data_IF_643269630713
#
_entry.id   IF_643269630713
#
_cell.length_a   1.000
_cell.length_b   1.000
_cell.length_c   1.000
_cell.angle_alpha   90.00
_cell.angle_beta   90.00
_cell.angle_gamma   90.00
#
_symmetry.space_group_name_H-M   'P 1'
#
loop_
_entity.id
_entity.type
_entity.pdbx_description
1 polymer ?
#
# COMPACT_ATOMS: atom_id res chain seq x y z
N UNK A 1 0.90 4.23 30.24
CA UNK A 1 1.82 3.08 29.62
C UNK A 1 0.65 1.75 29.28
N UNK A 2 1.04 1.56 28.25
CA UNK A 2 -0.02 0.63 27.63
C UNK A 2 0.75 -0.94 27.42
N UNK A 3 0.89 -1.62 27.96
CA UNK A 3 1.30 -2.85 27.65
C UNK A 3 0.68 -3.81 26.95
N UNK A 4 1.14 -4.65 25.62
CA UNK A 4 0.20 -5.27 25.08
C UNK A 4 0.36 -6.32 25.65
N UNK A 5 -0.45 -6.99 26.02
CA UNK A 5 -0.18 -8.66 26.53
C UNK A 5 -0.94 -9.08 24.91
N UNK A 6 -0.85 -10.31 24.96
CA UNK A 6 -0.79 -11.51 24.07
C UNK A 6 -2.11 -11.94 24.07
N UNK A 7 -2.60 -11.78 24.42
CA UNK A 7 -4.31 -12.24 23.91
C UNK A 7 -5.31 -11.23 23.56
N UNK A 8 -4.86 -10.31 22.83
CA UNK A 8 -6.22 -9.56 22.16
C UNK A 8 -6.43 -10.38 20.84
N UNK A 9 -7.46 -11.03 20.73
CA UNK A 9 -7.78 -11.77 19.38
C UNK A 9 -7.92 -10.94 18.17
N UNK A 10 -7.19 -11.52 16.88
CA UNK A 10 -7.62 -11.72 15.49
C UNK A 10 -8.14 -10.08 15.23
N UNK A 11 -7.64 -9.18 15.47
CA UNK A 11 -8.24 -8.02 14.67
C UNK A 11 -6.45 -7.60 14.35
N UNK A 12 -6.31 -7.53 12.82
CA UNK A 12 -4.87 -7.16 12.34
C UNK A 12 -4.81 -5.66 12.86
N UNK A 13 -3.79 -5.45 13.61
CA UNK A 13 -3.58 -3.79 13.78
C UNK A 13 -1.89 -3.61 13.36
N UNK A 14 -1.99 -2.34 12.73
CA UNK A 14 -0.68 -1.87 12.43
C UNK A 14 0.62 -2.62 13.35
N UNK A 15 0.35 -2.85 15.08
CA UNK A 15 1.05 -2.98 15.52
C UNK A 15 1.53 -4.37 15.65
N UNK A 16 0.60 -5.63 14.83
CA UNK A 16 1.13 -7.14 14.22
C UNK A 16 2.33 -6.96 13.53
N UNK A 17 2.32 -5.86 12.62
CA UNK A 17 3.44 -5.59 11.84
C UNK A 17 4.88 -5.65 12.45
N UNK A 18 4.62 -4.50 13.37
CA UNK A 18 5.93 -4.19 14.50
C UNK A 18 5.86 -5.35 15.59
N UNK A 19 5.24 -6.13 15.87
CA UNK A 19 5.50 -7.64 16.70
C UNK A 19 6.57 -8.29 15.50
N UNK A 20 5.89 -8.87 14.44
CA UNK A 20 6.10 -9.44 13.40
C UNK A 20 8.24 -8.93 13.44
N UNK A 21 8.25 -7.26 12.85
CA UNK A 21 9.45 -7.13 12.78
C UNK A 21 10.19 -7.38 13.77
N UNK A 22 9.51 -7.36 15.18
CA UNK A 22 10.35 -7.89 16.64
C UNK A 22 10.67 -8.86 16.74
N UNK A 23 10.16 -9.61 16.28
CA UNK A 23 10.30 -11.24 16.26
C UNK A 23 9.19 -11.66 17.15
N UNK A 24 8.35 -10.90 17.40
CA UNK A 24 6.80 -11.46 18.29
C UNK A 24 7.18 -10.79 19.87
N UNK A 25 8.56 -10.22 19.95
CA UNK A 25 8.63 -9.44 21.30
C UNK A 25 7.63 -8.51 22.15
N UNK A 26 7.47 -8.44 23.27
CA UNK A 26 6.47 -7.29 23.74
C UNK A 26 7.30 -5.71 23.68
N UNK A 27 7.15 -4.43 23.24
CA UNK A 27 6.91 -3.51 23.23
C UNK A 27 6.49 -2.05 24.39
N UNK A 28 7.05 -1.32 24.48
CA UNK A 28 6.53 0.14 24.96
C UNK A 28 6.53 1.23 23.67
N UNK A 29 5.26 1.65 23.57
CA UNK A 29 4.95 2.79 22.76
C UNK A 29 5.54 4.39 23.49
N UNK A 30 6.26 4.84 22.97
CA UNK A 30 6.13 6.40 23.74
C UNK A 30 5.36 7.12 22.73
N UNK A 31 4.78 7.71 23.35
CA UNK A 31 3.20 8.64 22.29
C UNK A 31 3.71 9.81 22.49
N UNK A 32 4.74 10.38 22.88
CA UNK A 32 5.13 11.86 22.93
C UNK A 32 5.68 11.93 21.54
N UNK A 33 6.35 11.41 21.52
CA UNK A 33 7.43 11.66 19.99
C UNK A 33 6.29 10.90 18.16
N UNK A 34 5.04 10.48 18.39
CA UNK A 34 4.06 10.20 17.52
C UNK A 34 3.69 11.34 15.87
N UNK A 35 3.79 11.12 15.15
CA UNK A 35 3.14 11.67 14.44
C UNK A 35 1.88 10.90 13.16
N UNK A 36 1.37 10.98 12.10
CA UNK A 36 -0.16 10.18 11.65
C UNK A 36 0.47 9.04 11.07
N UNK A 37 1.98 9.14 10.92
CA UNK A 37 2.86 7.53 10.38
C UNK A 37 3.75 6.69 10.74
N UNK A 38 3.87 6.87 12.68
CA UNK A 38 4.69 6.72 13.02
C UNK A 38 4.43 5.97 14.29
N UNK A 39 4.96 4.87 14.64
CA UNK A 39 4.68 4.66 15.86
C UNK A 39 6.44 4.56 16.43
N UNK A 40 6.33 5.22 17.52
CA UNK A 40 8.00 5.62 18.42
C UNK A 40 7.91 3.84 20.12
N UNK A 41 9.00 3.10 19.81
CA UNK A 41 8.71 2.04 20.42
C UNK A 41 10.61 2.22 21.49
N UNK A 42 10.39 2.26 22.46
CA UNK A 42 10.84 2.75 23.79
C UNK A 42 11.90 1.30 23.35
N UNK A 43 13.03 1.34 23.02
CA UNK A 43 14.19 0.36 23.61
C UNK A 43 15.14 0.42 25.03
N UNK A 44 15.74 -0.69 25.47
CA UNK A 44 16.82 -0.55 26.70
C UNK A 44 17.63 0.57 26.52
N UNK A 45 18.34 0.79 25.25
CA UNK A 45 19.06 2.06 24.80
C UNK A 45 18.21 2.54 23.52
N UNK A 46 18.15 3.70 23.93
CA UNK A 46 17.34 4.58 22.62
C UNK A 46 15.90 4.40 22.51
N UNK A 47 15.58 4.69 20.85
CA UNK A 47 14.38 4.53 20.12
C UNK A 47 14.37 3.62 19.13
N UNK A 48 13.13 3.05 18.59
CA UNK A 48 12.76 2.54 17.28
C UNK A 48 11.92 3.20 16.95
N UNK A 49 11.96 4.13 15.69
CA UNK A 49 10.67 5.18 15.00
C UNK A 49 10.08 3.67 13.71
N UNK A 50 9.00 3.22 13.72
CA UNK A 50 8.38 2.54 12.62
C UNK A 50 7.70 3.64 11.84
N UNK A 51 7.51 3.74 10.65
CA UNK A 51 7.44 4.88 9.97
C UNK A 51 6.43 4.00 8.46
N UNK A 52 5.23 3.96 8.35
CA UNK A 52 4.60 3.49 7.76
C UNK A 52 4.15 4.48 6.39
N UNK A 53 4.09 3.43 5.41
CA UNK A 53 3.72 4.52 4.14
C UNK A 53 2.92 5.19 4.01
N UNK A 54 1.98 4.64 4.62
CA UNK A 54 0.22 5.61 4.78
C UNK A 54 -0.03 5.90 5.91
N UNK A 55 -1.24 6.84 6.50
CA UNK A 55 -1.44 7.33 8.04
C UNK A 55 -2.15 6.08 8.70
N UNK A 56 -1.44 6.25 9.69
CA UNK A 56 -2.18 4.89 11.05
C UNK A 56 -2.77 5.10 11.98
N UNK A 57 -2.99 6.77 11.93
CA UNK A 57 -4.02 7.14 12.79
C UNK A 57 -5.17 7.21 12.09
N UNK A 58 -5.65 7.36 13.21
CA UNK A 58 -7.55 8.19 12.85
C UNK A 58 -7.33 9.65 13.53
N UNK A 59 -7.82 10.89 12.50
CA UNK A 59 -7.73 12.26 12.56
C UNK A 59 -8.12 12.70 13.84
N UNK A 60 -9.23 12.13 13.82
CA UNK A 60 -10.12 12.81 14.35
C UNK A 60 -10.04 12.28 15.99
N UNK A 61 -10.25 10.98 16.13
CA UNK A 61 -10.08 10.18 17.65
C UNK A 61 -8.41 10.26 17.80
N UNK A 62 -7.31 10.56 16.75
CA UNK A 62 -6.05 10.62 17.47
C UNK A 62 -5.70 8.93 17.73
N UNK A 63 -6.69 8.24 17.53
CA UNK A 63 -6.06 6.45 18.04
C UNK A 63 -5.49 5.77 16.72
N UNK A 64 -4.47 4.56 17.31
CA UNK A 64 -4.36 3.83 16.27
C UNK A 64 -5.28 3.09 15.55
N UNK A 65 -5.43 2.84 13.72
CA UNK A 65 -6.85 2.71 13.40
C UNK A 65 -6.55 0.86 13.75
N UNK A 66 -7.45 0.47 14.19
CA UNK A 66 -8.13 -0.80 14.36
C UNK A 66 -8.36 -1.50 13.26
N UNK A 67 -7.87 -1.95 12.47
CA UNK A 67 -8.62 -2.67 10.76
C UNK A 67 -9.86 -4.20 11.76
N UNK A 68 -10.71 -3.72 11.53
CA UNK A 68 -12.33 -4.24 11.88
C UNK A 68 -12.99 -3.34 11.26
N UNK A 69 -14.34 -4.32 10.94
CA UNK A 69 -15.60 -3.41 11.23
C UNK A 69 -16.33 -3.97 12.23
N UNK A 70 -17.23 -2.45 12.79
CA UNK A 70 -18.24 -2.91 13.68
C UNK A 70 -19.65 -2.88 13.09
N UNK A 71 -20.26 -3.68 13.47
CA UNK A 71 -21.68 -3.37 13.23
C UNK A 71 -22.56 -2.48 13.71
N UNK A 72 -23.30 -1.69 12.86
CA UNK A 72 -23.81 -0.63 13.46
C UNK A 72 -25.52 -1.07 12.37
N UNK A 73 -26.38 -0.73 12.86
CA UNK A 73 -28.19 -0.81 12.72
C UNK A 73 -28.44 -2.20 11.69
N UNK A 74 -28.42 -2.07 10.15
CA UNK A 74 -28.28 -2.98 8.92
C UNK A 74 -27.06 -3.12 8.74
N UNK A 75 -26.16 -2.26 8.60
CA UNK A 75 -24.82 -2.83 8.10
C UNK A 75 -23.57 -2.87 9.36
N UNK A 76 -22.46 -2.39 8.15
CA UNK A 76 -21.12 -2.61 9.17
C UNK A 76 -20.21 -1.45 8.39
N UNK A 77 -19.56 -0.91 9.83
CA UNK A 77 -18.51 0.43 9.73
C UNK A 77 -17.46 0.40 10.01
N UNK A 78 -16.75 1.13 9.03
CA UNK A 78 -15.17 1.35 10.01
C UNK A 78 -14.69 2.82 9.78
N UNK A 79 -13.94 3.20 10.37
CA UNK A 79 -13.12 4.64 11.16
C UNK A 79 -11.77 3.97 10.07
N UNK A 80 -11.80 4.37 9.29
CA UNK A 80 -10.11 4.77 8.65
C UNK A 80 -9.23 5.80 9.40
N UNK A 81 -8.08 6.43 8.42
CA UNK A 81 -7.32 7.78 8.74
C UNK A 81 -8.19 9.14 9.00
N UNK A 82 -8.88 9.50 7.74
CA UNK A 82 -9.58 10.44 7.94
C UNK A 82 -10.88 10.03 7.25
N UNK A 83 -11.44 8.73 7.03
CA UNK A 83 -12.50 8.36 6.09
C UNK A 83 -13.18 7.44 6.91
N UNK A 84 -14.72 7.17 6.93
CA UNK A 84 -15.35 6.39 7.15
C UNK A 84 -16.10 5.54 6.35
N UNK A 85 -16.53 4.27 6.26
CA UNK A 85 -16.57 3.66 5.30
C UNK A 85 -18.10 2.52 6.12
N UNK A 86 -18.98 2.26 5.30
CA UNK A 86 -19.80 1.91 5.52
C UNK A 86 -20.36 1.15 4.62
N UNK A 87 -20.57 -0.73 4.86
CA UNK A 87 -21.02 -1.23 3.98
C UNK A 87 -22.83 -1.70 4.68
N UNK A 88 -23.45 -1.76 3.40
CA UNK A 88 -24.93 -1.64 3.77
C UNK A 88 -25.31 -2.92 2.61
N UNK A 89 -26.03 -3.79 2.76
CA UNK A 89 -26.18 -5.05 1.48
C UNK A 89 -25.02 -4.87 0.29
N UNK A 90 -25.52 -4.83 -0.55
CA UNK A 90 -24.22 -4.48 -1.64
C UNK A 90 -23.88 -3.17 -1.88
N UNK A 91 -24.24 -2.28 -1.27
CA UNK A 91 -23.48 -0.89 -1.61
C UNK A 91 -22.66 -0.72 0.00
N UNK A 92 -21.06 -0.27 -0.55
CA UNK A 92 -20.21 0.66 0.10
C UNK A 92 -19.90 2.19 0.01
N UNK A 93 -20.15 2.68 1.08
CA UNK A 93 -19.72 3.54 0.65
C UNK A 93 -18.26 4.44 1.37
N UNK A 94 -17.36 5.09 1.22
CA UNK A 94 -16.48 5.81 1.55
C UNK A 94 -16.67 7.44 1.27
N UNK A 95 -16.79 7.83 2.91
CA UNK A 95 -17.17 9.20 2.80
C UNK A 95 -16.01 10.14 3.71
N UNK A 96 -15.74 10.94 3.32
CA UNK A 96 -15.09 12.25 4.25
C UNK A 96 -15.40 13.41 3.66
N UNK A 97 -14.95 14.48 4.56
CA UNK A 97 -15.19 15.91 4.36
C UNK A 97 -15.58 16.37 2.73
N UNK A 98 -14.19 16.09 2.40
CA UNK A 98 -14.71 17.02 0.60
C UNK A 98 -15.57 15.82 -0.18
N UNK A 99 -15.85 14.75 0.39
CA UNK A 99 -17.11 13.91 -0.46
C UNK A 99 -17.17 12.69 -0.01
N UNK A 100 -17.68 11.79 -1.12
CA UNK A 100 -18.20 10.27 -0.83
C UNK A 100 -17.85 9.70 -2.41
N UNK A 101 -17.28 8.21 -2.34
CA UNK A 101 -17.89 7.37 -3.18
C UNK A 101 -18.64 6.16 -2.68
N UNK A 102 -19.10 5.89 -3.52
CA UNK A 102 -20.22 4.69 -3.87
C UNK A 102 -20.14 4.14 -4.64
N UNK A 103 -19.92 2.73 -4.36
CA UNK A 103 -19.73 1.18 -4.62
C UNK A 103 -20.65 0.39 -4.62
N UNK A 104 -20.97 0.07 -5.79
CA UNK A 104 -22.54 -0.33 -5.72
C UNK A 104 -22.27 -1.88 -6.54
N UNK A 105 -22.41 -2.91 -5.73
CA UNK A 105 -22.09 -4.65 -6.04
C UNK A 105 -23.09 -5.39 -7.00
N UNK A 106 -23.23 -5.97 -7.37
CA UNK A 106 -24.64 -6.79 -8.28
C UNK A 106 -25.10 -7.23 -6.92
N UNK A 107 -24.26 -8.14 -5.84
CA UNK A 107 -24.89 -9.00 -4.82
C UNK A 107 -24.05 -7.82 -3.50
N UNK A 108 -24.35 -8.49 -2.47
CA UNK A 108 -24.25 -8.02 -1.13
C UNK A 108 -22.40 -9.15 -1.04
N UNK A 109 -21.66 -8.63 -0.61
CA UNK A 109 -20.61 -8.86 0.16
C UNK A 109 -20.06 -9.62 1.12
N UNK A 110 -19.73 -10.43 1.46
CA UNK A 110 -19.32 -11.20 2.79
C UNK A 110 -18.41 -10.10 3.60
N UNK A 111 -18.31 -10.05 4.56
CA UNK A 111 -17.81 -9.24 5.50
C UNK A 111 -16.46 -10.16 6.65
N UNK A 112 -15.31 -10.41 6.69
CA UNK A 112 -14.75 -10.84 7.34
C UNK A 112 -14.99 -10.72 9.01
N UNK A 113 -14.95 -11.27 9.48
CA UNK A 113 -15.18 -11.55 10.94
C UNK A 113 -16.72 -11.58 11.56
N UNK A 114 -17.32 -11.33 10.34
CA UNK A 114 -18.93 -11.97 10.92
C UNK A 114 -19.40 -12.95 9.76
N UNK A 115 -20.09 -14.13 10.74
CA UNK A 115 -20.81 -15.25 9.39
C UNK A 115 -22.34 -14.76 8.97
N UNK A 116 -21.35 -14.10 7.74
CA UNK A 116 -22.59 -14.05 6.99
C UNK A 116 -22.48 -15.25 5.62
N UNK A 117 -23.95 -15.39 5.38
CA UNK A 117 -24.01 -16.59 4.74
C UNK A 117 -22.90 -16.39 3.95
N UNK A 118 -22.36 -18.11 3.56
CA UNK A 118 -21.54 -18.25 2.38
C UNK A 118 -21.63 -17.52 0.91
N UNK A 119 -22.96 -17.14 0.51
CA UNK A 119 -23.50 -17.36 -0.82
C UNK A 119 -22.42 -16.30 -1.47
N UNK A 120 -21.27 -15.12 -1.15
CA UNK A 120 -20.93 -14.21 -1.61
C UNK A 120 -19.46 -14.81 -2.02
N UNK A 121 -19.33 -14.84 -3.61
CA UNK A 121 -17.99 -14.57 -3.96
C UNK A 121 -17.27 -13.45 -3.84
N UNK A 122 -17.89 -12.63 -2.91
CA UNK A 122 -16.75 -11.07 -2.77
C UNK A 122 -17.21 -10.97 -1.06
N UNK A 123 -15.62 -11.50 -0.77
CA UNK A 123 -14.90 -10.84 0.74
C UNK A 123 -14.65 -9.48 0.76
N UNK A 124 -15.15 -8.44 1.61
CA UNK A 124 -14.34 -7.23 1.62
C UNK A 124 -13.91 -6.94 3.59
N UNK A 125 -12.65 -6.55 3.42
CA UNK A 125 -11.95 -6.20 4.89
C UNK A 125 -11.75 -4.44 4.65
N UNK A 126 -11.32 -4.15 5.73
CA UNK A 126 -10.72 -2.66 6.00
C UNK A 126 -9.74 -2.28 5.38
N UNK A 127 -9.06 -1.80 4.62
CA UNK A 127 -7.76 -1.11 4.78
C UNK A 127 -7.59 0.25 5.47
N UNK A 128 -6.27 1.02 5.43
CA UNK A 128 -5.93 2.15 6.08
C UNK A 128 -7.12 3.17 5.96
N UNK A 129 -7.63 3.37 4.96
CA UNK A 129 -8.45 4.35 4.37
C UNK A 129 -9.57 4.06 3.56
N UNK A 130 -9.97 2.90 3.70
CA UNK A 130 -10.48 2.33 2.52
C UNK A 130 -10.75 0.87 2.55
N UNK A 131 -11.26 0.08 1.44
CA UNK A 131 -11.49 -1.57 1.70
C UNK A 131 -10.50 -2.31 0.70
N UNK A 132 -10.69 -3.70 0.58
CA UNK A 132 -10.15 -4.56 0.39
C UNK A 132 -10.94 -5.38 -0.34
N UNK A 133 -11.14 -5.72 -1.39
CA UNK A 133 -12.24 -7.12 -1.98
C UNK A 133 -11.41 -7.99 -2.58
N UNK A 134 -11.76 -9.37 -2.29
CA UNK A 134 -11.33 -10.19 -2.29
C UNK A 134 -12.20 -11.04 -3.38
N UNK A 135 -12.26 -11.64 -4.29
CA UNK A 135 -13.06 -11.74 -5.29
C UNK A 135 -12.90 -13.27 -6.02
N UNK A 136 -13.77 -14.22 -5.46
CA UNK A 136 -13.28 -15.59 -6.40
C UNK A 136 -14.39 -15.62 -7.64
N UNK A 137 -13.40 -16.23 -8.88
CA UNK A 137 -13.92 -15.63 -10.09
C UNK A 137 -12.67 -14.70 -10.79
N UNK A 138 -12.91 -14.94 -12.36
CA UNK A 138 -12.21 -13.99 -13.38
C UNK A 138 -12.68 -12.71 -13.50
N UNK A 139 -13.55 -12.56 -13.12
CA UNK A 139 -14.18 -10.96 -13.48
C UNK A 139 -14.93 -10.75 -11.90
N UNK A 140 -14.91 -9.23 -12.21
CA UNK A 140 -16.16 -8.65 -11.28
C UNK A 140 -16.42 -7.32 -12.28
N UNK A 141 -17.58 -6.62 -12.25
CA UNK A 141 -18.27 -5.45 -12.73
C UNK A 141 -19.21 -4.83 -11.37
N UNK A 142 -18.83 -3.63 -11.06
CA UNK A 142 -19.72 -2.80 -10.39
C UNK A 142 -19.90 -1.18 -10.63
N UNK A 143 -20.42 -0.53 -9.99
CA UNK A 143 -20.83 0.80 -10.13
C UNK A 143 -20.12 1.87 -9.35
N UNK A 144 -19.30 2.57 -10.09
CA UNK A 144 -18.12 3.45 -8.95
C UNK A 144 -19.75 5.19 -9.07
N UNK A 145 -19.93 5.56 -8.25
CA UNK A 145 -20.27 7.13 -8.00
C UNK A 145 -19.84 7.94 -6.87
N UNK A 146 -19.11 8.89 -7.11
CA UNK A 146 -18.66 10.52 -5.89
C UNK A 146 -19.14 11.46 -6.00
N UNK A 147 -18.88 11.96 -5.10
CA UNK A 147 -19.38 13.50 -5.27
C UNK A 147 -18.28 14.54 -4.45
N UNK A 148 -17.33 13.86 -5.08
CA UNK A 148 -15.95 15.43 -5.13
C UNK A 148 -15.74 16.02 -5.93
N UNK A 149 -14.97 17.19 -6.22
CA UNK A 149 -15.14 17.86 -7.05
C UNK A 149 -13.63 16.95 -8.17
N UNK A 150 -13.72 16.77 -9.44
CA UNK A 150 -12.98 16.10 -10.23
C UNK A 150 -12.64 17.12 -11.13
N UNK A 151 -11.80 16.86 -12.00
CA UNK A 151 -10.90 17.80 -12.49
C UNK A 151 -10.48 16.70 -14.20
N UNK A 152 -9.94 15.38 -13.90
CA UNK A 152 -10.14 14.39 -14.74
C UNK A 152 -9.82 12.86 -13.89
N UNK A 153 -9.89 11.72 -14.85
CA UNK A 153 -9.34 10.61 -14.24
C UNK A 153 -7.96 10.13 -14.69
N UNK A 154 -6.95 9.80 -14.04
CA UNK A 154 -6.48 9.17 -14.32
C UNK A 154 -6.03 7.57 -14.61
N UNK A 155 -5.66 6.78 -15.40
CA UNK A 155 -6.11 5.90 -15.64
C UNK A 155 -4.66 4.88 -16.03
N UNK A 156 -4.28 3.80 -15.95
CA UNK A 156 -3.74 2.91 -16.57
C UNK A 156 -4.71 1.30 -16.28
N UNK A 157 -3.76 0.10 -16.89
CA UNK A 157 -4.78 -0.80 -16.64
C UNK A 157 -4.65 -1.38 -15.67
N UNK A 158 -3.76 -0.98 -14.18
CA UNK A 158 -3.65 -1.53 -12.97
C UNK A 158 -4.35 -0.61 -12.07
N UNK A 159 -5.01 0.74 -12.13
CA UNK A 159 -4.84 1.98 -11.36
C UNK A 159 -5.63 2.82 -12.36
N UNK A 160 -7.05 2.84 -11.68
CA UNK A 160 -8.06 3.96 -11.86
C UNK A 160 -8.05 5.13 -10.91
N UNK A 161 -7.64 6.41 -11.04
CA UNK A 161 -7.49 7.55 -9.97
C UNK A 161 -8.42 8.91 -10.45
N UNK A 162 -9.25 9.26 -9.56
CA UNK A 162 -10.08 10.43 -10.02
C UNK A 162 -9.26 11.53 -9.11
N UNK A 163 -8.98 12.23 -9.98
CA UNK A 163 -8.62 13.38 -9.56
C UNK A 163 -8.75 14.39 -9.70
N UNK A 164 -8.82 15.74 -8.61
CA UNK A 164 -9.82 16.86 -8.02
C UNK A 164 -8.50 17.92 -8.91
N UNK A 165 -7.18 17.64 -8.90
CA UNK A 165 -6.67 18.71 -9.60
C UNK A 165 -4.75 17.79 -9.66
N UNK A 166 -4.12 18.55 -10.39
CA UNK A 166 -2.93 18.23 -10.72
C UNK A 166 -2.14 17.30 -9.27
N UNK A 167 -1.84 16.29 -9.35
CA UNK A 167 -1.13 15.70 -7.71
C UNK A 167 -2.14 15.63 -6.70
N UNK A 168 -3.25 15.99 -6.55
CA UNK A 168 -4.44 15.55 -5.85
C UNK A 168 -5.45 14.61 -5.92
N UNK A 169 -4.93 13.55 -5.90
CA UNK A 169 -5.88 12.58 -5.97
C UNK A 169 -7.26 12.34 -4.79
N UNK A 170 -8.57 12.19 -5.23
CA UNK A 170 -9.25 11.65 -4.41
C UNK A 170 -9.73 10.78 -3.80
N UNK A 171 -9.75 9.65 -4.96
CA UNK A 171 -10.30 7.99 -4.89
C UNK A 171 -9.29 7.39 -6.22
N UNK A 172 -8.89 6.45 -5.57
CA UNK A 172 -7.85 5.38 -5.98
C UNK A 172 -8.97 4.11 -6.06
N UNK A 173 -8.80 3.04 -7.64
CA UNK A 173 -8.91 1.88 -7.21
C UNK A 173 -7.94 1.29 -7.77
N UNK A 174 -6.94 0.28 -7.20
CA UNK A 174 -5.77 -0.61 -7.82
C UNK A 174 -6.36 -2.04 -7.61
N UNK A 175 -6.07 -2.24 -8.61
CA UNK A 175 -6.04 -3.69 -8.74
C UNK A 175 -4.53 -4.26 -8.40
N UNK A 176 -4.61 -5.42 -7.21
CA UNK A 176 -3.54 -6.07 -6.43
C UNK A 176 -3.13 -6.89 -7.70
N UNK A 177 -3.78 -8.50 -7.20
CA UNK A 177 -3.16 -9.90 -8.63
C UNK A 177 -4.39 -10.34 -8.05
N UNK A 178 -4.30 -11.48 -9.35
CA UNK A 178 -4.80 -12.69 -9.37
C UNK A 178 -3.60 -13.95 -9.00
N UNK A 179 -4.78 -14.77 -8.35
CA UNK A 179 -3.96 -15.91 -8.26
C UNK A 179 -4.59 -17.61 -8.26
N UNK A 180 -4.49 -18.54 -8.27
CA UNK A 180 -4.75 -19.42 -7.84
C UNK A 180 -3.98 -20.61 -6.79
N UNK A 181 -4.85 -21.48 -6.33
CA UNK A 181 -4.23 -22.32 -5.09
C UNK A 181 -2.75 -23.13 -5.62
N UNK A 182 -2.53 -22.75 -6.90
CA UNK A 182 -1.12 -23.61 -7.29
C UNK A 182 0.00 -22.63 -7.06
N UNK A 183 -0.10 -21.45 -6.72
CA UNK A 183 0.89 -20.42 -6.63
C UNK A 183 1.10 -19.54 -8.01
N UNK A 184 0.28 -19.87 -9.17
CA UNK A 184 -0.02 -19.46 -10.32
C UNK A 184 -0.50 -17.72 -9.91
N UNK A 185 0.26 -16.54 -10.15
CA UNK A 185 -0.41 -15.44 -10.39
C UNK A 185 -0.24 -14.35 -11.55
N UNK A 186 -1.40 -13.02 -11.39
CA UNK A 186 -0.86 -12.65 -12.49
C UNK A 186 -1.53 -11.34 -12.29
N UNK A 187 -1.44 -10.19 -13.48
CA UNK A 187 -2.20 -8.58 -12.92
C UNK A 187 -3.07 -8.94 -13.37
N UNK A 188 -4.27 -7.99 -12.34
CA UNK A 188 -5.53 -7.84 -12.87
C UNK A 188 -5.68 -6.33 -13.81
N UNK A 189 -6.35 -6.83 -14.82
CA UNK A 189 -7.02 -5.58 -15.59
C UNK A 189 -8.10 -4.44 -15.19
N UNK A 190 -7.99 -3.31 -15.42
CA UNK A 190 -9.07 -2.89 -14.70
C UNK A 190 -9.61 -2.06 -16.35
N UNK A 191 -10.81 -1.81 -16.48
CA UNK A 191 -11.41 -1.09 -17.28
C UNK A 191 -12.78 -0.45 -16.95
N UNK A 192 -12.52 0.68 -17.43
CA UNK A 192 -13.80 1.46 -16.97
C UNK A 192 -14.65 2.35 -17.76
N UNK A 193 -16.00 2.62 -17.86
CA UNK A 193 -17.32 3.30 -18.79
C UNK A 193 -17.61 4.46 -18.17
N UNK A 194 -17.29 5.61 -18.90
CA UNK A 194 -18.38 7.08 -18.24
C UNK A 194 -19.84 6.53 -18.61
N UNK A 195 -20.37 6.83 -17.42
CA UNK A 195 -22.18 6.59 -17.43
C UNK A 195 -22.60 7.96 -17.28
N UNK A 196 -21.67 9.27 -17.04
CA UNK A 196 -22.29 10.82 -17.10
C UNK A 196 -22.67 11.05 -15.68
N UNK A 197 -22.19 12.18 -14.82
CA UNK A 197 -22.66 12.52 -14.00
C UNK A 197 -21.32 11.82 -12.70
N UNK A 198 -20.44 11.82 -13.17
CA UNK A 198 -19.38 11.19 -12.03
C UNK A 198 -19.65 9.84 -11.79
N UNK A 199 -20.13 9.23 -12.41
CA UNK A 199 -20.73 7.67 -12.34
C UNK A 199 -19.96 6.92 -13.45
N UNK A 200 -19.60 5.85 -13.03
CA UNK A 200 -18.48 5.00 -13.87
C UNK A 200 -19.00 3.49 -13.67
N UNK A 201 -19.27 2.70 -14.67
CA UNK A 201 -19.17 1.12 -14.14
C UNK A 201 -17.41 0.55 -14.43
N UNK A 202 -17.08 -0.07 -14.09
CA UNK A 202 -16.04 -0.51 -13.33
C UNK A 202 -15.72 -1.88 -13.38
N UNK A 203 -15.02 -2.21 -14.61
CA UNK A 203 -14.46 -3.86 -14.61
C UNK A 203 -13.32 -4.17 -14.69
N UNK A 204 -13.28 -5.16 -13.61
CA UNK A 204 -11.55 -5.79 -13.37
C UNK A 204 -11.88 -7.14 -13.62
N UNK A 205 -10.61 -8.03 -14.84
CA UNK A 205 -10.71 -9.21 -14.88
C UNK A 205 -9.10 -9.56 -15.07
N UNK A 206 -8.95 -11.02 -14.93
CA UNK A 206 -7.77 -11.48 -15.27
C UNK A 206 -7.98 -13.21 -16.14
N UNK A 207 -6.77 -13.23 -16.76
CA UNK A 207 -7.04 -15.09 -17.08
C UNK A 207 -6.41 -16.18 -16.40
N UNK A 208 -6.19 -16.10 -15.21
CA UNK A 208 -5.59 -17.63 -14.64
C UNK A 208 -7.32 -18.10 -14.43
N UNK A 209 -7.25 -19.88 -14.74
CA UNK A 209 -8.09 -20.49 -15.07
C UNK A 209 -8.66 -20.73 -13.22
N UNK A 210 -9.71 -20.78 -12.78
CA UNK A 210 -10.05 -20.75 -11.28
C UNK A 210 -9.77 -19.90 -10.48
N UNK A 211 -9.37 -18.86 -10.81
CA UNK A 211 -8.50 -17.74 -10.01
C UNK A 211 -9.32 -17.25 -9.13
N UNK A 212 -8.33 -16.66 -7.83
CA UNK A 212 -9.15 -15.44 -7.03
C UNK A 212 -8.21 -14.08 -7.51
N UNK A 213 -9.00 -12.65 -7.08
CA UNK A 213 -8.06 -11.93 -7.60
C UNK A 213 -8.35 -11.45 -5.98
N UNK A 214 -8.08 -9.73 -5.70
CA UNK A 214 -8.11 -8.78 -4.82
C UNK A 214 -7.47 -7.78 -5.54
N UNK A 215 -8.17 -6.65 -4.94
CA UNK A 215 -8.15 -5.08 -5.46
C UNK A 215 -8.45 -3.98 -4.08
N UNK A 216 -8.15 -3.08 -4.56
CA UNK A 216 -8.48 -1.98 -2.85
C UNK A 216 -8.75 -0.69 -3.62
N UNK A 217 -9.87 -0.44 -2.93
CA UNK A 217 -10.74 1.18 -3.04
C UNK A 217 -10.28 1.94 -1.92
N UNK A 218 -9.50 3.20 -2.11
CA UNK A 218 -9.08 3.66 -1.08
C UNK A 218 -9.02 5.68 -1.25
N UNK A 219 -10.00 6.18 -0.54
CA UNK A 219 -9.58 7.47 -0.23
C UNK A 219 -8.47 8.17 -0.38
N UNK A 220 -7.49 9.28 -1.37
CA UNK A 220 -6.28 9.13 -1.32
C UNK A 220 -5.98 9.93 -0.23
N UNK A 221 -4.80 9.40 0.35
CA UNK A 221 -4.11 10.06 1.72
C UNK A 221 -2.66 10.62 1.43
N UNK A 222 -2.17 11.92 1.76
CA UNK A 222 -0.99 11.80 1.50
C UNK A 222 0.42 10.47 1.91
N UNK A 223 1.18 10.40 1.72
CA UNK A 223 1.62 9.11 1.95
C UNK A 223 3.64 9.46 2.10
N UNK A 224 4.19 8.48 2.94
CA UNK A 224 5.22 8.81 3.14
C UNK A 224 6.23 8.76 2.45
N UNK A 225 5.91 7.70 0.83
CA UNK A 225 6.77 6.86 -0.29
C UNK A 225 6.64 8.17 -1.07
N UNK A 226 6.80 8.52 -1.97
CA UNK A 226 7.18 8.66 -3.08
C UNK A 226 7.57 7.36 -4.11
N UNK A 227 6.35 6.74 -5.26
CA UNK A 227 7.31 5.76 -5.83
C UNK A 227 6.23 5.57 -6.69
N UNK A 228 6.70 4.54 -7.75
CA UNK A 228 5.58 4.97 -9.56
C UNK A 228 7.16 3.30 -9.67
N UNK A 229 6.19 2.45 -10.47
CA UNK A 229 6.28 1.47 -10.67
C UNK A 229 6.60 2.23 -12.71
N UNK A 230 7.36 1.33 -13.38
CA UNK A 230 7.85 0.76 -14.80
C UNK A 230 7.95 0.40 -15.68
N UNK A 231 7.48 -0.08 -16.88
CA UNK A 231 6.94 -0.98 -17.31
C UNK A 231 7.46 -0.97 -18.77
N UNK A 232 8.34 -2.35 -18.99
CA UNK A 232 8.57 -2.55 -20.64
C UNK A 232 7.17 -2.71 -22.03
N UNK A 233 6.24 -2.71 -21.61
CA UNK A 233 5.05 -3.28 -22.81
C UNK A 233 4.21 -1.80 -22.99
N UNK A 234 4.16 -1.26 -21.90
CA UNK A 234 4.01 0.73 -22.14
C UNK A 234 4.70 1.25 -21.58
N UNK A 235 5.71 1.56 -22.58
CA UNK A 235 7.15 2.00 -22.05
C UNK A 235 6.26 3.71 -21.35
N UNK A 236 5.36 4.07 -21.97
CA UNK A 236 5.49 5.60 -21.55
C UNK A 236 4.24 6.21 -20.54
N UNK A 237 3.29 5.07 -20.29
CA UNK A 237 2.75 4.80 -18.91
C UNK A 237 3.88 5.04 -17.65
N UNK A 238 2.84 5.61 -16.69
CA UNK A 238 3.04 6.18 -15.46
C UNK A 238 2.45 5.67 -14.48
N UNK A 239 2.92 4.74 -13.79
CA UNK A 239 1.81 3.83 -12.69
C UNK A 239 1.90 4.53 -11.01
N UNK A 240 2.57 5.65 -10.89
CA UNK A 240 2.31 6.52 -9.77
C UNK A 240 1.34 6.24 -8.35
N UNK A 241 0.04 6.01 -9.01
CA UNK A 241 -0.75 5.47 -7.84
C UNK A 241 -1.20 4.00 -7.88
N UNK A 242 -0.48 2.90 -8.37
CA UNK A 242 -0.60 1.70 -8.24
C UNK A 242 -0.03 0.98 -7.10
N UNK A 243 -0.78 0.69 -6.48
CA UNK A 243 -0.65 -0.43 -5.05
C UNK A 243 0.20 -1.28 -5.07
N UNK A 244 0.53 -1.75 -6.26
CA UNK A 244 1.53 -2.99 -6.50
C UNK A 244 2.55 -2.88 -7.54
N UNK A 245 3.67 -3.58 -7.19
CA UNK A 245 4.82 -4.18 -8.56
C UNK A 245 4.77 -5.13 -8.47
N UNK A 246 4.81 -5.70 -10.13
CA UNK A 246 5.12 -7.05 -10.26
C UNK A 246 6.33 -7.05 -10.63
N UNK A 247 7.54 -7.05 -10.14
CA UNK A 247 8.87 -7.25 -9.90
C UNK A 247 9.57 -8.33 -10.93
N UNK A 248 9.87 -8.10 -11.40
CA UNK A 248 10.26 -9.21 -12.86
C UNK A 248 10.06 -9.10 -13.77
N UNK A 249 8.79 -10.33 -14.81
CA UNK A 249 8.51 -9.97 -16.07
C UNK A 249 7.04 -10.67 -15.61
N UNK A 250 5.98 -10.31 -16.56
CA UNK A 250 4.75 -10.63 -16.95
C UNK A 250 4.51 -10.41 -18.27
N UNK A 251 3.49 -11.23 -18.49
CA UNK A 251 3.07 -11.02 -20.06
C UNK A 251 2.42 -9.96 -20.24
N UNK A 252 1.56 -9.42 -19.27
CA UNK A 252 0.93 -7.98 -19.13
C UNK A 252 1.90 -6.87 -19.11
N UNK A 253 2.49 -6.94 -18.36
CA UNK A 253 3.50 -5.75 -18.09
C UNK A 253 5.03 -5.38 -18.68
N UNK A 254 5.48 -6.86 -19.29
CA UNK A 254 6.81 -7.06 -19.52
C UNK A 254 7.53 -7.26 -18.52
N UNK A 255 9.06 -6.45 -18.26
CA UNK A 255 9.90 -6.15 -17.30
C UNK A 255 9.43 -5.16 -16.63
N UNK A 256 9.22 -5.13 -15.11
CA UNK A 256 8.89 -4.44 -14.21
C UNK A 256 9.71 -3.82 -13.02
N UNK A 257 9.90 -2.26 -12.99
CA UNK A 257 10.92 -1.97 -11.57
C UNK A 257 10.18 -1.18 -10.78
N UNK A 258 10.40 -1.30 -9.56
CA UNK A 258 10.07 -0.40 -8.70
C UNK A 258 10.86 1.15 -8.47
N UNK A 259 10.72 1.96 -8.48
CA UNK A 259 11.32 3.09 -8.29
C UNK A 259 10.91 3.46 -6.76
N UNK A 260 11.29 3.87 -4.86
CA UNK A 260 10.89 4.23 -4.30
C UNK A 260 11.86 4.82 -3.77
N UNK A 261 11.37 6.06 -3.33
CA UNK A 261 11.94 6.86 -2.32
C UNK A 261 11.01 7.60 -1.01
N UNK A 262 11.13 7.27 0.33
CA UNK A 262 10.56 7.84 1.41
C UNK A 262 11.31 9.10 1.57
N UNK A 263 9.74 10.16 1.93
CA UNK A 263 9.74 11.53 2.58
C UNK A 263 10.42 11.75 4.04
N UNK A 264 11.34 11.90 4.27
CA UNK A 264 12.21 12.45 5.82
C UNK A 264 12.06 13.11 6.39
N UNK A 265 10.87 14.51 5.63
CA UNK A 265 10.47 15.36 6.34
C UNK A 265 9.69 15.00 7.55
N UNK A 266 8.62 13.82 6.94
CA UNK A 266 7.87 13.39 7.94
C UNK A 266 8.11 12.20 8.64
N UNK A 267 9.41 11.95 8.98
CA UNK A 267 10.09 11.24 10.44
C UNK A 267 10.21 12.33 11.37
N UNK A 268 9.94 11.61 12.98
CA UNK A 268 9.64 12.35 13.74
C UNK A 268 11.49 12.72 14.43
N UNK A 269 11.38 14.15 14.18
CA UNK A 269 13.10 14.73 14.99
C UNK A 269 13.27 14.02 16.24
N UNK A 270 13.56 12.88 16.47
CA UNK A 270 14.51 12.25 17.96
C UNK A 270 15.71 13.28 18.15
N UNK A 271 16.02 13.37 19.08
CA UNK A 271 17.30 14.28 19.79
C UNK A 271 18.64 13.23 19.58
N UNK A 272 17.69 12.40 19.48
CA UNK A 272 19.21 10.67 19.38
C UNK A 272 19.93 10.81 17.92
N UNK A 273 20.69 10.34 17.77
CA UNK A 273 21.36 10.01 16.64
C UNK A 273 20.94 8.78 15.96
N UNK A 274 20.78 8.88 14.38
CA UNK A 274 20.16 7.40 14.04
C UNK A 274 21.46 6.39 13.66
N UNK A 275 21.41 5.34 14.28
CA UNK A 275 22.04 3.97 14.20
C UNK A 275 21.95 3.29 12.65
N UNK A 276 20.74 3.15 12.44
CA UNK A 276 20.42 1.91 11.60
C UNK A 276 18.60 2.42 11.15
N UNK A 277 18.72 2.35 10.11
CA UNK A 277 18.00 2.62 8.69
C UNK A 277 17.28 1.38 8.00
N UNK A 278 16.46 0.42 8.48
CA UNK A 278 15.66 -0.62 7.40
C UNK A 278 14.74 -0.22 6.36
N UNK A 279 14.07 -0.69 5.56
CA UNK A 279 13.33 -0.19 4.80
C UNK A 279 12.76 -1.99 4.54
N UNK A 280 11.09 -1.62 5.38
CA UNK A 280 10.54 -3.04 4.73
C UNK A 280 9.30 -2.88 3.91
N UNK A 281 9.35 -3.74 2.60
CA UNK A 281 8.66 -3.69 1.84
C UNK A 281 7.72 -5.32 1.59
N UNK A 282 6.12 -5.34 1.61
CA UNK A 282 5.78 -6.07 2.07
C UNK A 282 6.01 -7.25 0.51
N UNK A 283 6.04 -8.56 0.88
CA UNK A 283 5.49 -9.63 -0.39
C UNK A 283 4.15 -9.62 -0.04
N UNK A 284 3.50 -9.89 -1.31
CA UNK A 284 2.07 -9.90 -1.43
C UNK A 284 1.53 -11.06 -1.94
N UNK A 285 2.44 -12.03 -3.03
CA UNK A 285 2.66 -13.74 -3.31
C UNK A 285 3.74 -14.27 -2.33
N UNK A 286 3.36 -15.40 -2.51
CA UNK A 286 4.24 -16.30 -1.70
C UNK A 286 5.09 -16.67 -2.52
N UNK A 287 6.89 -16.07 -1.86
CA UNK A 287 7.57 -16.26 -3.48
C UNK A 287 8.97 -15.32 -1.75
N UNK A 288 10.29 -16.41 -2.03
CA UNK A 288 11.35 -16.48 -1.14
C UNK A 288 12.51 -16.15 -2.34
N UNK A 289 12.13 -15.48 -3.78
CA UNK A 289 12.96 -14.76 -4.63
C UNK A 289 13.70 -13.42 -4.53
N UNK A 290 14.90 -13.53 -4.86
CA UNK A 290 15.79 -12.63 -4.46
C UNK A 290 15.57 -11.47 -5.56
N UNK A 291 15.49 -10.07 -4.99
CA UNK A 291 15.42 -9.03 -5.77
C UNK A 291 17.16 -8.35 -5.65
N UNK A 292 17.34 -7.43 -6.73
CA UNK A 292 18.38 -6.75 -6.66
C UNK A 292 17.89 -5.51 -6.74
N UNK A 293 18.64 -4.87 -5.46
CA UNK A 293 18.52 -3.09 -5.04
C UNK A 293 19.51 -1.94 -5.63
N UNK A 294 19.10 -1.04 -6.24
CA UNK A 294 19.93 -0.23 -7.04
C UNK A 294 19.59 1.23 -6.77
N UNK A 295 20.88 2.11 -6.01
CA UNK A 295 20.77 3.62 -6.17
C UNK A 295 20.33 3.85 -7.36
N UNK A 296 19.35 4.66 -7.90
CA UNK A 296 19.41 5.94 -8.97
C UNK A 296 20.75 6.83 -9.11
N UNK A 297 20.86 6.79 -10.63
CA UNK A 297 22.21 7.77 -10.48
C UNK A 297 21.87 9.77 -10.60
N UNK A 298 20.86 9.59 -10.34
CA UNK A 298 19.45 10.83 -9.71
C UNK A 298 18.10 10.70 -9.65
N UNK A 299 17.93 12.01 -8.69
CA UNK A 299 16.52 11.87 -8.05
C UNK A 299 15.56 11.72 -9.14
N UNK A 300 14.81 10.69 -9.29
CA UNK A 300 13.52 10.18 -9.92
C UNK A 300 12.30 11.24 -9.56
N UNK A 301 11.69 11.31 -10.26
CA UNK A 301 10.28 12.17 -10.27
C UNK A 301 8.64 11.02 -10.19
N UNK A 302 8.42 10.76 -9.77
CA UNK A 302 7.51 9.79 -9.47
C UNK A 302 6.38 9.38 -9.95
N UNK A 303 6.12 11.40 -10.51
CA UNK A 303 4.46 11.49 -11.86
C UNK A 303 5.53 11.15 -13.44
N UNK A 304 6.54 11.49 -13.29
CA UNK A 304 7.33 11.75 -14.69
C UNK A 304 8.09 10.28 -15.30
N UNK A 305 8.25 9.43 -14.29
CA UNK A 305 9.14 8.32 -14.81
C UNK A 305 8.51 7.16 -15.37
N UNK A 306 8.97 6.87 -16.97
CA UNK A 306 8.35 5.84 -17.86
C UNK A 306 9.30 4.99 -18.11
N UNK A 307 9.12 4.02 -18.42
CA UNK A 307 10.21 3.11 -18.91
C UNK A 307 10.74 3.93 -20.13
N UNK A 308 10.51 4.20 -20.64
CA UNK A 308 11.59 5.65 -22.01
C UNK A 308 11.88 6.38 -21.11
N UNK A 309 11.28 7.48 -19.81
CA UNK A 309 12.13 8.19 -19.20
C UNK A 309 12.78 7.86 -17.61
N UNK A 310 13.33 6.72 -17.61
CA UNK A 310 13.48 5.71 -16.72
C UNK A 310 14.58 6.45 -16.01
N UNK A 311 15.21 6.88 -15.08
CA UNK A 311 16.36 7.03 -14.70
C UNK A 311 17.36 5.67 -14.26
N UNK A 312 18.80 6.10 -15.06
CA UNK A 312 19.78 4.71 -14.95
C UNK A 312 20.04 4.58 -13.44
N UNK A 313 20.49 3.51 -13.27
CA UNK A 313 20.90 2.46 -12.22
C UNK A 313 21.97 3.02 -11.46
N UNK A 314 22.83 3.53 -10.26
CA UNK A 314 23.84 3.29 -9.95
C UNK A 314 24.58 2.18 -9.54
N UNK A 315 25.25 2.02 -7.93
CA UNK A 315 25.67 1.28 -7.22
C UNK A 315 24.56 0.13 -6.70
N UNK A 316 24.69 -0.92 -7.11
CA UNK A 316 23.75 -2.21 -6.33
C UNK A 316 23.88 -1.74 -4.69
N UNK A 317 22.18 -1.79 -4.19
CA UNK A 317 22.63 -1.94 -2.22
C UNK A 317 23.17 -3.40 -2.19
N UNK A 318 24.11 -3.04 -0.83
CA UNK A 318 24.52 -4.52 -1.02
C UNK A 318 24.02 -5.68 -0.01
N UNK A 319 22.98 -5.22 0.81
CA UNK A 319 21.94 -5.81 1.96
C UNK A 319 20.66 -5.49 1.34
N UNK A 320 19.83 -6.70 0.76
CA UNK A 320 18.61 -6.47 1.14
C UNK A 320 18.33 -8.34 1.50
N UNK A 321 17.02 -8.98 1.92
CA UNK A 321 17.28 -9.98 2.96
C UNK A 321 15.24 -10.25 2.19
N UNK A 322 14.86 -10.77 1.82
CA UNK A 322 13.51 -11.84 1.90
C UNK A 322 13.51 -13.00 2.57
N UNK A 323 12.22 -12.76 3.43
CA UNK A 323 11.84 -13.58 4.32
C UNK A 323 10.83 -14.30 4.34
N UNK A 324 9.90 -14.09 3.25
CA UNK A 324 8.76 -14.38 2.57
C UNK A 324 7.61 -13.78 2.57
N UNK A 325 7.61 -12.82 4.02
CA UNK A 325 7.00 -11.86 3.97
C UNK A 325 7.42 -10.47 3.75
N UNK A 326 8.70 -9.85 3.49
CA UNK A 326 8.80 -8.59 3.41
C UNK A 326 10.63 -9.12 2.72
N UNK A 327 10.68 -7.94 1.70
CA UNK A 327 11.97 -7.42 1.85
C UNK A 327 13.00 -6.63 2.26
N UNK A 328 13.59 -7.03 3.24
CA UNK A 328 14.38 -5.90 4.19
C UNK A 328 15.65 -5.52 3.72
N UNK A 329 15.55 -3.88 3.00
CA UNK A 329 16.68 -3.07 2.77
C UNK A 329 17.54 -2.32 3.50
N UNK A 330 18.57 -2.59 3.76
CA UNK A 330 19.58 -1.96 4.58
C UNK A 330 19.94 -0.17 3.72
N UNK A 331 19.52 0.54 4.02
CA UNK A 331 19.40 1.81 3.90
C UNK A 331 20.11 2.89 4.43
N UNK A 332 20.69 2.36 5.63
CA UNK A 332 21.91 3.12 6.61
C UNK A 332 22.21 4.02 6.29
N UNK A 333 23.36 3.24 5.38
CA UNK A 333 24.41 4.51 4.19
C UNK A 333 24.18 5.04 3.33
N UNK A 334 22.12 5.58 2.72
CA UNK A 334 21.86 6.46 1.89
C UNK A 334 21.53 7.86 3.32
N UNK A 335 21.63 7.39 4.26
CA UNK A 335 21.44 8.58 4.98
C UNK A 335 22.48 8.96 5.49
N UNK A 336 23.19 11.10 5.49
CA UNK A 336 23.57 11.43 5.84
C UNK A 336 23.34 12.13 7.05
N UNK A 337 23.72 12.02 8.08
CA UNK A 337 23.67 13.40 9.26
C UNK A 337 24.36 14.40 8.73
N UNK A 338 23.81 15.89 8.41
CA UNK A 338 24.26 17.14 8.64
C UNK A 338 24.80 17.91 9.42
N UNK A 339 25.61 18.52 9.81
CA UNK A 339 25.57 19.58 10.72
C UNK A 339 24.47 19.59 11.84
N UNK A 340 23.65 19.80 11.16
CA UNK A 340 22.15 20.54 11.75
C UNK A 340 21.40 18.84 12.16
N UNK A 341 21.91 17.68 12.49
CA UNK A 341 21.00 16.53 12.66
C UNK A 341 19.58 16.47 11.36
N UNK A 342 19.66 16.92 10.82
CA UNK A 342 18.56 16.58 9.35
C UNK A 342 18.95 15.49 8.57
N UNK A 343 17.81 14.41 8.71
CA UNK A 343 18.47 13.28 7.71
C UNK A 343 18.48 13.90 6.13
N UNK A 344 19.68 14.07 5.57
CA UNK A 344 19.80 14.48 4.32
C UNK A 344 19.19 12.52 3.32
N UNK A 345 18.08 12.96 2.27
CA UNK A 345 18.18 11.65 1.14
C UNK A 345 18.70 12.08 0.36
N UNK A 346 19.38 10.75 -0.20
CA UNK A 346 19.55 10.50 -1.73
C UNK A 346 18.62 10.83 -2.76
N UNK A 347 18.86 9.93 -4.10
CA UNK A 347 18.00 10.15 -4.74
C UNK A 347 16.72 8.80 -5.03
N UNK A 348 16.93 8.09 -4.24
CA UNK A 348 15.85 6.81 -4.09
C UNK A 348 16.22 5.21 -4.45
N UNK A 349 15.42 4.52 -4.63
CA UNK A 349 15.72 3.39 -4.61
C UNK A 349 14.94 2.68 -5.56
N UNK A 350 15.61 1.84 -6.25
CA UNK A 350 14.99 1.11 -7.92
C UNK A 350 15.33 -0.41 -7.59
N UNK A 351 14.20 -1.33 -7.68
CA UNK A 351 13.98 -2.66 -7.35
C UNK A 351 13.78 -3.03 -9.05
N UNK A 352 14.65 -4.39 -8.32
CA UNK A 352 14.72 -5.29 -10.01
C UNK A 352 14.93 -6.76 -9.82
N UNK A 353 14.35 -7.53 -11.03
CA UNK A 353 14.44 -8.83 -10.77
C UNK A 353 16.24 -8.98 -11.04
N UNK A 354 17.19 -9.77 -10.60
CA UNK A 354 18.03 -10.30 -11.36
C UNK A 354 18.23 -10.81 -12.85
N UNK A 355 18.96 -10.59 -13.62
CA UNK A 355 19.38 -10.90 -14.79
C UNK A 355 18.80 -12.17 -14.84
N UNK A 356 18.14 -13.00 -16.13
CA UNK A 356 17.90 -14.60 -16.25
C UNK A 356 16.76 -14.80 -15.53
N UNK A 357 16.09 -13.93 -14.88
CA UNK A 357 14.84 -14.88 -14.01
C UNK A 357 12.97 -14.07 -14.67
N UNK A 358 12.97 -14.92 -15.16
CA UNK A 358 11.69 -15.17 -15.83
C UNK A 358 10.29 -14.29 -14.90
N UNK A 359 10.57 -15.50 -13.93
CA UNK A 359 9.04 -14.76 -12.69
C UNK A 359 9.46 -13.79 -11.92
N UNK A 360 8.23 -12.95 -11.62
CA UNK A 360 8.10 -12.23 -11.48
C UNK A 360 7.63 -12.13 -9.67
N UNK A 361 8.03 -11.39 -8.59
CA UNK A 361 7.12 -11.40 -6.90
C UNK A 361 6.36 -10.08 -6.79
N UNK A 362 5.49 -10.55 -6.61
CA UNK A 362 4.09 -9.05 -6.01
C UNK A 362 4.67 -8.27 -5.03
N UNK A 363 5.24 -7.22 -4.69
CA UNK A 363 5.33 -5.97 -3.58
C UNK A 363 4.53 -5.15 -3.47
N UNK A 364 4.65 -5.09 -2.53
CA UNK A 364 3.63 -3.33 -2.43
C UNK A 364 4.21 -2.00 -2.39
N UNK A 365 3.76 -1.07 -2.95
CA UNK A 365 4.00 0.19 -3.35
C UNK A 365 3.66 1.03 -2.05
N UNK A 366 4.11 2.38 -1.96
CA UNK A 366 4.00 3.29 -1.08
C UNK A 366 2.59 3.52 -1.14
N UNK A 367 1.83 3.03 -2.12
CA UNK A 367 -0.21 3.09 -2.59
C UNK A 367 -0.87 2.19 -1.81
N UNK A 368 -0.09 0.67 -1.38
CA UNK A 368 -0.66 -0.28 -0.43
C UNK A 368 -1.52 -0.14 0.68
N UNK A 369 -2.71 0.66 0.40
CA UNK A 369 -3.04 0.49 2.41
C UNK A 369 -3.64 -0.50 2.92
N UNK A 370 -3.43 -1.93 2.15
CA UNK A 370 -3.89 -2.83 3.01
C UNK A 370 -2.52 -3.79 3.48
N UNK A 371 -1.45 -3.35 3.32
CA UNK A 371 0.09 -3.86 3.14
C UNK A 371 0.70 -3.00 3.07
N UNK A 372 1.01 -1.46 4.07
CA UNK A 372 1.82 -0.22 3.85
C UNK A 372 3.76 -1.15 3.80
N UNK A 373 4.31 -0.20 3.29
CA UNK A 373 5.73 -0.27 3.58
C UNK A 373 6.31 0.15 4.56
N UNK A 374 7.33 0.07 5.40
CA UNK A 374 7.92 0.14 6.65
C UNK A 374 8.78 0.30 7.18
N UNK A 375 9.39 1.89 6.86
CA UNK A 375 10.37 2.20 7.69
C UNK A 375 11.14 2.35 9.14
N UNK A 376 11.70 1.82 9.10
CA UNK A 376 12.55 1.09 10.24
C UNK A 376 13.84 2.07 11.05
N UNK A 377 13.59 2.87 11.72
CA UNK A 377 14.62 3.61 12.01
C UNK A 377 15.05 3.89 13.74
N UNK A 378 16.44 2.97 14.21
CA UNK A 378 16.61 3.18 15.17
C UNK A 378 17.86 4.22 15.74
N UNK A 379 17.52 4.68 16.27
CA UNK A 379 18.17 5.84 17.28
C UNK A 379 19.08 5.23 18.34
N UNK A 380 20.30 5.89 18.64
CA UNK A 380 21.22 5.53 19.69
C UNK A 380 20.22 6.82 20.97
#
# INVERSE_FOLDING_TARGET
>A
MIVIESKETQVKTVLNEIKYLRGMQSFLIDRRNRNRYTVVVKEDVGYTAYCFSTPIYNDSSKKLIHLGFEKFKTGYIFDGSNARMTICQNRCVLERKDGAAVITLDRSPAIRGFNVAPTSNITVIPSLNGLKFFVKGNSLKFSLKHTSKQEYIRFNPSCFTVMREEFNPFLSISALYAENGNGIFSPVEIKYTHQGNQNYEIQLSHDIPNGQFSFEVNLYEPKLFQDTTVESIHPDDNNVYGAVGFIGKTKQHGEQWLYSRPDFSKIPHLTSRVNKVLLHIPILNVSLENIDVYIPQKRFCSFGSTWNRRVEMSNKVSSSYNDGKYITIDVTSMFTENSNRVLTYNEGLILKKPKGKNNSIVISTGDCYSAPQILEVKFK
#
